data_IF_615219385300
#
_entry.id   IF_615219385300
#
_cell.length_a   1.000
_cell.length_b   1.000
_cell.length_c   1.000
_cell.angle_alpha   90.00
_cell.angle_beta   90.00
_cell.angle_gamma   90.00
#
_symmetry.space_group_name_H-M   'P 1'
#
loop_
_entity.id
_entity.type
_entity.pdbx_description
1 polymer ?
#
# COMPACT_ATOMS: atom_id res chain seq x y z
N UNK A 1 -14.10 0.28 -15.45
CA UNK A 1 -13.58 0.45 -14.17
C UNK A 1 -14.29 1.48 -13.49
N UNK A 2 -14.80 1.34 -12.11
CA UNK A 2 -15.34 2.75 -10.69
C UNK A 2 -13.43 3.25 -10.81
N UNK A 3 -13.69 4.64 -10.47
CA UNK A 3 -12.81 5.48 -10.29
C UNK A 3 -12.44 5.22 -8.69
N UNK A 4 -11.05 5.37 -8.36
CA UNK A 4 -10.68 4.93 -7.20
C UNK A 4 -10.99 5.89 -5.79
N UNK A 5 -11.96 6.02 -5.43
CA UNK A 5 -11.97 7.50 -4.85
C UNK A 5 -11.89 6.94 -2.59
N UNK A 6 -11.68 6.19 -2.35
CA UNK A 6 -11.47 5.60 -0.99
C UNK A 6 -10.87 4.44 -0.80
N UNK A 7 -10.61 3.95 0.12
CA UNK A 7 -10.09 2.70 0.42
C UNK A 7 -10.90 1.32 0.54
N UNK A 8 -11.84 2.20 0.49
CA UNK A 8 -12.68 0.45 -0.13
C UNK A 8 -13.21 0.01 -1.55
N UNK A 9 -12.47 1.23 -2.13
CA UNK A 9 -11.99 0.69 -4.01
C UNK A 9 -11.12 -0.26 -4.28
N UNK A 10 -10.30 -0.29 -2.88
CA UNK A 10 -8.95 -0.74 -3.47
C UNK A 10 -9.23 -2.18 -3.63
N UNK A 11 -8.30 -2.89 -4.39
CA UNK A 11 -9.03 -4.64 -4.86
C UNK A 11 -8.35 -5.44 -3.44
N UNK A 12 -7.12 -4.67 -2.71
CA UNK A 12 -6.66 -5.39 -1.72
C UNK A 12 -7.26 -4.94 -0.48
N UNK A 13 -8.04 -4.34 -0.27
CA UNK A 13 -9.43 -4.35 0.74
C UNK A 13 -10.14 -5.04 0.49
N UNK A 14 -11.37 -5.06 1.75
CA UNK A 14 -12.60 -5.93 2.11
C UNK A 14 -12.90 -5.57 3.43
N UNK A 15 -14.38 -5.22 3.92
CA UNK A 15 -14.64 -4.80 5.09
C UNK A 15 -15.65 -6.91 5.21
N UNK A 16 -15.00 -7.04 6.33
CA UNK A 16 -15.32 -8.30 7.15
C UNK A 16 -16.58 -8.70 7.44
N UNK A 17 -17.07 -9.54 8.39
CA UNK A 17 -18.43 -9.83 8.42
C UNK A 17 -19.04 -8.79 9.78
N UNK A 18 -17.77 -7.84 10.25
CA UNK A 18 -18.06 -7.10 11.53
C UNK A 18 -18.17 -5.89 11.05
N UNK A 19 -17.66 -5.52 9.76
CA UNK A 19 -17.90 -3.82 8.84
C UNK A 19 -16.60 -3.55 9.16
N UNK A 20 -15.50 -4.24 9.22
CA UNK A 20 -14.35 -3.56 9.13
C UNK A 20 -13.24 -3.65 7.96
N UNK A 21 -12.74 -2.42 7.29
CA UNK A 21 -12.04 -2.72 6.45
C UNK A 21 -10.52 -3.19 6.58
N UNK A 22 -10.30 -4.63 6.19
CA UNK A 22 -9.72 -5.18 6.42
C UNK A 22 -8.69 -5.21 4.87
N UNK A 23 -7.50 -4.98 5.35
CA UNK A 23 -6.83 -5.14 3.90
C UNK A 23 -5.93 -6.95 4.26
N UNK A 24 -5.72 -6.79 2.56
CA UNK A 24 -5.20 -8.51 2.56
C UNK A 24 -6.26 -9.69 3.18
N UNK A 25 -7.49 -9.59 2.12
CA UNK A 25 -8.73 -10.65 2.90
C UNK A 25 -8.23 -11.57 2.82
N UNK A 26 -7.05 -12.55 1.75
CA UNK A 26 -6.75 -13.94 1.11
C UNK A 26 -5.25 -13.85 1.62
N UNK A 27 -5.65 -14.74 2.59
CA UNK A 27 -3.64 -15.14 2.95
C UNK A 27 -3.48 -16.49 2.15
N UNK A 28 -1.87 -16.06 0.92
CA UNK A 28 -1.57 -16.44 0.20
C UNK A 28 0.03 -16.92 0.13
N UNK A 29 0.12 -17.11 1.60
CA UNK A 29 1.86 -17.70 1.38
C UNK A 29 2.52 -18.41 0.39
N UNK A 30 3.46 -17.90 -0.48
CA UNK A 30 4.54 -18.67 -1.50
C UNK A 30 3.68 -18.37 -2.97
N UNK A 31 2.96 -17.13 -3.40
CA UNK A 31 2.33 -17.69 -4.64
C UNK A 31 2.81 -16.52 -5.29
N UNK A 32 4.15 -16.87 -6.07
CA UNK A 32 5.09 -16.27 -6.65
C UNK A 32 4.20 -14.91 -7.87
N UNK A 33 2.90 -15.51 -8.26
CA UNK A 33 2.16 -14.84 -8.98
C UNK A 33 1.71 -13.69 -8.45
N UNK A 34 1.48 -13.37 -7.07
CA UNK A 34 1.00 -12.65 -6.25
C UNK A 34 1.87 -11.18 -5.99
N UNK A 35 3.23 -11.82 -6.36
CA UNK A 35 4.55 -10.90 -6.19
C UNK A 35 3.80 -9.66 -7.13
N UNK A 36 3.62 -9.69 -8.55
CA UNK A 36 3.15 -8.57 -9.69
C UNK A 36 2.29 -7.93 -9.16
N UNK A 37 1.04 -8.24 -8.50
CA UNK A 37 -0.07 -8.05 -8.48
C UNK A 37 -0.02 -7.09 -6.76
N UNK A 38 0.87 -7.24 -6.04
CA UNK A 38 1.45 -6.51 -4.57
C UNK A 38 1.91 -4.99 -5.56
N UNK A 39 2.86 -5.06 -6.62
CA UNK A 39 3.71 -3.67 -6.87
C UNK A 39 2.37 -3.26 -7.55
N UNK A 40 1.50 -4.11 -8.32
CA UNK A 40 0.51 -3.53 -9.09
C UNK A 40 -0.62 -2.84 -8.08
N UNK A 41 -0.43 -3.26 -6.88
CA UNK A 41 -1.42 -2.51 -5.70
C UNK A 41 -0.90 -1.03 -5.52
N UNK A 42 0.19 -0.81 -4.84
CA UNK A 42 0.81 0.55 -4.80
C UNK A 42 1.03 1.02 -6.30
N UNK A 43 1.38 1.11 -7.58
CA UNK A 43 2.06 1.69 -8.36
C UNK A 43 0.81 1.50 -9.05
N UNK A 44 -0.50 1.05 -9.13
CA UNK A 44 -1.84 1.76 -9.62
C UNK A 44 -2.85 2.34 -8.65
N UNK A 45 -2.87 1.28 -8.41
CA UNK A 45 -4.34 1.32 -7.19
C UNK A 45 -3.76 3.01 -5.79
N UNK A 46 -2.85 2.62 -5.12
CA UNK A 46 -2.29 3.22 -4.53
C UNK A 46 -2.37 4.47 -5.01
N UNK A 47 -1.04 4.25 -6.47
CA UNK A 47 -1.22 5.72 -6.93
C UNK A 47 -2.46 6.61 -7.27
N UNK A 48 -3.14 5.91 -8.21
CA UNK A 48 -4.47 6.92 -8.27
C UNK A 48 -5.05 7.10 -7.41
N UNK A 49 -5.43 6.94 -6.31
CA UNK A 49 -5.97 6.98 -4.68
C UNK A 49 -5.10 8.24 -4.62
N UNK A 50 -3.91 8.46 -4.41
CA UNK A 50 -3.21 9.45 -3.73
C UNK A 50 -3.25 10.66 -4.55
N UNK A 51 -3.59 10.56 -6.18
CA UNK A 51 -3.86 11.78 -6.65
C UNK A 51 -5.32 12.28 -6.49
N UNK A 52 -6.31 11.22 -5.91
CA UNK A 52 -7.53 11.57 -5.80
C UNK A 52 -7.83 12.51 -3.69
N UNK A 53 -7.00 11.80 -3.02
CA UNK A 53 -6.51 11.81 -1.58
C UNK A 53 -5.66 11.02 -0.77
N UNK A 54 -4.55 12.16 -0.63
CA UNK A 54 -3.44 11.78 -0.26
C UNK A 54 -3.70 11.12 1.10
N UNK A 55 -4.74 11.52 2.03
CA UNK A 55 -4.77 10.70 3.35
C UNK A 55 -5.53 9.32 3.10
N UNK A 56 -6.39 9.39 2.33
CA UNK A 56 -6.88 7.54 2.09
C UNK A 56 -5.80 6.69 1.68
N UNK A 57 -5.01 7.68 0.49
CA UNK A 57 -3.57 6.23 0.30
C UNK A 57 -2.97 6.70 1.66
N UNK A 58 -2.32 7.67 2.12
CA UNK A 58 -1.43 7.38 3.59
C UNK A 58 -2.43 6.26 4.28
N UNK A 59 -3.46 5.76 4.62
CA UNK A 59 -3.85 5.18 5.98
C UNK A 59 -4.12 4.05 5.09
N UNK A 60 -4.10 3.53 3.50
CA UNK A 60 -4.18 2.42 2.78
C UNK A 60 -2.60 1.47 2.86
N UNK A 61 -1.71 2.57 3.30
CA UNK A 61 -0.13 2.17 2.94
C UNK A 61 -0.07 1.64 4.54
N UNK A 62 -0.21 2.61 5.87
CA UNK A 62 -0.27 2.46 6.80
C UNK A 62 -1.30 1.41 7.53
N UNK A 63 -2.16 0.92 7.40
CA UNK A 63 -3.04 -0.73 7.47
C UNK A 63 -2.50 -1.19 6.45
N UNK A 64 -2.18 -1.56 5.12
CA UNK A 64 -1.26 -2.53 4.59
C UNK A 64 0.16 -3.05 5.12
N UNK A 65 0.65 -2.41 6.08
CA UNK A 65 1.98 -2.43 6.83
C UNK A 65 1.36 -3.47 8.39
N UNK A 66 0.61 -2.65 8.60
CA UNK A 66 0.16 -3.07 10.56
C UNK A 66 -1.11 -4.23 9.82
N UNK A 67 -1.56 -4.54 9.14
CA UNK A 67 -2.53 -5.45 9.50
C UNK A 67 -2.40 -6.95 8.92
N UNK A 68 -1.21 -7.14 8.32
CA UNK A 68 -0.63 -8.60 8.06
C UNK A 68 -0.66 -9.78 9.31
N UNK A 69 -0.46 -9.32 10.36
CA UNK A 69 -0.24 -10.30 11.50
C UNK A 69 -0.95 -9.64 12.95
N UNK A 70 -2.02 -9.25 13.33
CA UNK A 70 -2.78 -9.02 14.04
C UNK A 70 -2.19 -8.93 15.34
N UNK A 71 -0.58 -8.44 15.62
CA UNK A 71 0.06 -8.18 16.46
C UNK A 71 1.44 -6.98 16.13
N UNK A 72 0.82 -5.78 16.41
CA UNK A 72 1.46 -5.18 15.85
C UNK A 72 2.24 -4.07 17.48
N UNK A 73 3.54 -4.05 17.53
CA UNK A 73 4.09 -3.18 19.10
C UNK A 73 3.95 -0.78 18.21
N UNK A 74 3.81 -0.59 19.24
CA UNK A 74 4.04 0.89 19.07
C UNK A 74 4.96 1.26 18.19
N UNK A 75 6.53 0.71 18.38
CA UNK A 75 7.24 0.73 17.09
C UNK A 75 6.96 0.46 15.79
N UNK A 76 6.51 -0.47 15.82
CA UNK A 76 5.93 -1.05 14.29
C UNK A 76 4.68 0.28 13.21
N UNK A 77 3.92 0.47 14.45
CA UNK A 77 2.74 1.23 14.07
C UNK A 77 3.48 2.98 13.94
N UNK A 78 4.46 3.40 14.62
CA UNK A 78 5.20 4.76 14.73
C UNK A 78 6.19 4.63 12.91
N UNK A 79 6.91 3.43 13.22
CA UNK A 79 7.71 2.84 11.45
C UNK A 79 6.43 2.99 10.09
N UNK A 80 5.73 2.30 10.33
CA UNK A 80 4.00 2.20 9.34
C UNK A 80 4.07 3.56 8.80
N UNK A 81 3.66 4.09 9.75
CA UNK A 81 3.40 6.01 9.68
C UNK A 81 4.20 6.97 9.01
N UNK A 82 5.86 6.42 9.29
CA UNK A 82 6.61 7.31 8.99
C UNK A 82 6.90 7.35 7.53
N UNK A 83 6.81 5.21 6.65
CA UNK A 83 6.86 4.95 5.65
C UNK A 83 5.67 5.64 4.69
N UNK A 84 4.54 5.13 5.43
CA UNK A 84 3.26 5.93 4.69
C UNK A 84 3.33 7.46 4.45
N UNK A 85 3.86 8.10 5.02
CA UNK A 85 4.23 9.79 5.08
C UNK A 85 5.26 9.79 4.02
N UNK A 86 6.49 9.27 4.07
CA UNK A 86 7.66 9.14 2.88
C UNK A 86 7.06 8.81 1.89
N UNK A 87 6.26 7.94 1.45
CA UNK A 87 5.37 7.23 0.19
C UNK A 87 4.95 8.31 -0.56
N UNK A 88 3.57 8.73 0.23
CA UNK A 88 2.80 9.41 -0.24
C UNK A 88 3.88 10.97 -0.70
N UNK A 89 4.50 11.37 -0.16
CA UNK A 89 5.26 12.15 -0.75
C UNK A 89 6.05 11.85 -1.71
N UNK A 90 6.82 10.38 -2.01
CA UNK A 90 7.29 10.34 -3.42
C UNK A 90 6.31 9.75 -4.30
N UNK A 91 4.95 9.60 -4.21
CA UNK A 91 3.54 9.25 -5.17
C UNK A 91 3.62 10.73 -5.27
N UNK A 92 2.99 11.88 -4.68
CA UNK A 92 3.38 13.20 -5.17
C UNK A 92 4.28 13.69 -5.98
N UNK A 93 5.70 13.81 -5.77
CA UNK A 93 6.77 14.16 -6.43
C UNK A 93 6.77 13.41 -7.89
N UNK A 94 6.44 12.29 -7.66
CA UNK A 94 6.13 11.17 -8.99
C UNK A 94 5.29 11.80 -9.79
N UNK A 95 4.05 12.37 -9.73
CA UNK A 95 2.92 13.04 -10.10
C UNK A 95 3.72 14.34 -10.96
N UNK A 96 4.21 14.66 -10.20
CA UNK A 96 5.06 15.99 -10.56
C UNK A 96 6.34 15.74 -11.42
N UNK A 97 7.08 14.97 -11.91
CA UNK A 97 7.73 13.78 -12.79
C UNK A 97 8.99 13.31 -12.23
N UNK A 98 9.10 13.36 -11.04
CA UNK A 98 10.21 12.67 -10.23
C UNK A 98 10.22 11.14 -10.75
N UNK A 99 11.67 10.73 -10.91
CA UNK A 99 12.13 9.85 -11.53
C UNK A 99 11.77 8.96 -10.05
N UNK A 100 11.47 7.57 -10.36
CA UNK A 100 11.62 6.25 -9.61
C UNK A 100 12.52 5.57 -9.30
N UNK A 101 12.52 5.49 -7.79
CA UNK A 101 13.70 5.04 -7.37
C UNK A 101 13.76 3.75 -7.72
N UNK A 102 15.29 3.51 -8.44
CA UNK A 102 15.81 2.18 -8.58
C UNK A 102 16.97 1.85 -7.47
N UNK A 103 16.56 0.36 -6.92
CA UNK A 103 17.45 0.03 -5.84
C UNK A 103 18.88 -0.62 -6.61
N UNK A 104 19.84 0.03 -6.34
CA UNK A 104 21.63 -0.44 -6.98
C UNK A 104 21.45 -2.35 -6.79
N UNK A 105 21.33 -2.69 -8.10
CA UNK A 105 21.28 -4.62 -7.97
C UNK A 105 22.47 -4.49 -6.66
N UNK A 106 22.27 -5.51 -5.99
CA UNK A 106 22.99 -5.73 -4.79
C UNK A 106 23.64 -7.32 -6.07
N UNK A 107 25.43 -7.03 -6.20
CA UNK A 107 26.11 -8.51 -6.69
C UNK A 107 25.76 -9.14 -5.88
N UNK A 108 24.68 -10.14 -5.40
CA UNK A 108 24.70 -11.49 -5.04
C UNK A 108 25.80 -12.45 -5.70
N UNK A 109 27.11 -12.32 -4.90
CA UNK A 109 28.21 -13.15 -4.85
C UNK A 109 28.11 -14.55 -3.80
#
# INVERSE_FOLDING_TARGET
>A
MNAIQTRDDLSFTRRDSEGRLVNWPRNNPGVASDWKKGVGFFECEVYELAAHDETEAFHAIEFAITSMGGRYTSLEIGFAESVARAAVLGLRAMRDGAARFEPTASEET
#
